data_IF_113414115652
#
_entry.id   IF_113414115652
#
_cell.length_a   1.000
_cell.length_b   1.000
_cell.length_c   1.000
_cell.angle_alpha   90.00
_cell.angle_beta   90.00
_cell.angle_gamma   90.00
#
_symmetry.space_group_name_H-M   'P 1'
#
loop_
_entity.id
_entity.type
_entity.pdbx_description
1 polymer ?
#
# COMPACT_ATOMS: atom_id res chain seq x y z
N UNK A 1 -32.47 5.79 24.06
CA UNK A 1 -31.40 5.07 23.61
C UNK A 1 -30.77 5.38 22.20
N UNK A 2 -29.86 6.33 22.23
CA UNK A 2 -28.98 6.55 20.94
C UNK A 2 -27.76 6.25 20.67
N UNK A 3 -27.32 4.84 20.19
CA UNK A 3 -25.83 4.93 19.88
C UNK A 3 -26.20 3.61 18.53
N UNK A 4 -25.03 3.91 17.37
CA UNK A 4 -24.67 2.93 16.93
C UNK A 4 -25.17 3.05 15.32
N UNK A 5 -24.49 4.24 14.37
CA UNK A 5 -24.38 4.61 13.29
C UNK A 5 -23.59 4.97 12.78
N UNK A 6 -22.51 3.90 12.29
CA UNK A 6 -21.28 4.38 11.49
C UNK A 6 -20.06 5.48 11.86
N UNK A 7 -19.54 3.98 12.30
CA UNK A 7 -17.70 3.87 12.33
C UNK A 7 -17.21 3.32 11.73
N UNK A 8 -18.03 2.74 10.54
CA UNK A 8 -17.33 2.51 9.39
C UNK A 8 -16.94 3.67 8.09
N UNK A 9 -16.70 4.75 8.98
CA UNK A 9 -15.49 5.08 7.90
C UNK A 9 -14.30 3.93 7.25
N UNK A 10 -15.02 3.40 6.66
CA UNK A 10 -14.21 1.70 6.30
C UNK A 10 -12.71 1.56 6.00
N UNK A 11 -12.41 0.32 6.79
CA UNK A 11 -11.05 0.04 6.87
C UNK A 11 -10.60 0.31 5.05
N UNK A 12 -11.81 0.46 4.56
CA UNK A 12 -11.24 0.22 2.97
C UNK A 12 -10.77 1.61 3.06
N UNK A 13 -12.03 3.03 3.49
CA UNK A 13 -11.50 4.02 3.57
C UNK A 13 -10.05 4.76 4.22
N UNK A 14 -9.73 4.24 5.14
CA UNK A 14 -8.65 4.23 5.58
C UNK A 14 -7.25 4.29 5.38
N UNK A 15 -7.20 2.65 4.72
CA UNK A 15 -6.23 2.23 3.62
C UNK A 15 -6.15 2.98 2.20
N UNK A 16 -7.39 3.36 1.56
CA UNK A 16 -7.18 4.00 0.62
C UNK A 16 -6.80 5.47 0.66
N UNK A 17 -7.69 5.96 1.37
CA UNK A 17 -7.23 7.50 1.35
C UNK A 17 -5.68 7.98 1.50
N UNK A 18 -4.47 7.08 1.56
CA UNK A 18 -3.39 7.88 2.11
C UNK A 18 -2.59 7.77 0.78
N UNK A 19 -2.87 6.78 -0.37
CA UNK A 19 -2.30 6.48 -1.72
C UNK A 19 -3.43 6.98 -2.85
N UNK A 20 -4.49 8.00 -2.54
CA UNK A 20 -5.43 8.40 -3.15
C UNK A 20 -4.45 9.35 -4.43
N UNK A 21 -3.30 10.31 -4.06
CA UNK A 21 -2.43 10.91 -4.90
C UNK A 21 -1.74 10.12 -5.99
N UNK A 22 -1.24 8.75 -5.36
CA UNK A 22 0.05 7.77 -6.45
C UNK A 22 -1.31 7.22 -6.91
N UNK A 23 -2.84 7.04 -6.66
CA UNK A 23 -3.11 6.35 -7.51
C UNK A 23 -3.84 7.06 -8.82
N UNK A 24 -4.43 8.54 -8.70
CA UNK A 24 -4.61 9.20 -9.57
C UNK A 24 -3.19 9.49 -10.43
N UNK A 25 -2.40 9.95 -9.95
CA UNK A 25 -1.32 10.27 -11.02
C UNK A 25 -0.26 9.86 -10.85
N UNK A 26 -0.26 8.32 -10.43
CA UNK A 26 1.14 7.57 -10.12
C UNK A 26 1.00 6.66 -12.09
N UNK A 27 1.98 6.09 -12.32
CA UNK A 27 2.38 5.27 -13.38
C UNK A 27 1.11 4.26 -13.46
N UNK A 28 0.72 3.18 -14.28
CA UNK A 28 0.47 1.96 -14.32
C UNK A 28 0.72 0.61 -13.22
N UNK A 29 2.44 1.21 -13.33
CA UNK A 29 2.96 -0.07 -12.49
C UNK A 29 2.38 0.51 -11.42
N UNK A 30 2.94 1.69 -10.60
CA UNK A 30 2.73 2.41 -9.32
C UNK A 30 0.76 1.46 -8.82
N UNK A 31 -0.13 2.13 -9.48
CA UNK A 31 -1.62 1.44 -9.05
C UNK A 31 -1.26 0.19 -9.18
N UNK A 32 -0.92 -0.81 -10.17
CA UNK A 32 -1.05 -2.18 -9.96
C UNK A 32 -0.17 -2.57 -8.14
N UNK A 33 0.54 -1.89 -8.03
CA UNK A 33 1.26 -2.25 -6.96
C UNK A 33 0.46 -1.58 -5.06
N UNK A 34 0.12 -0.49 -5.27
CA UNK A 34 -1.25 -0.41 -4.18
C UNK A 34 -1.99 -0.83 -4.37
N UNK A 35 -2.61 -1.81 -5.33
CA UNK A 35 -3.56 -2.80 -4.90
C UNK A 35 -2.92 -3.60 -3.95
N UNK A 36 -1.97 -4.63 -4.30
CA UNK A 36 -1.77 -5.52 -3.66
C UNK A 36 -0.91 -4.88 -2.61
N UNK A 37 -0.53 -3.60 -2.44
CA UNK A 37 0.21 -3.38 -0.66
C UNK A 37 -1.17 -2.85 -0.10
N UNK A 38 -2.45 -2.71 -0.48
CA UNK A 38 -3.88 -2.42 0.28
C UNK A 38 -4.42 -3.42 0.60
N UNK A 39 -3.98 -4.48 0.32
CA UNK A 39 -4.68 -6.12 0.37
C UNK A 39 -3.53 -6.41 1.60
N UNK A 40 -2.47 -6.26 1.35
CA UNK A 40 -1.56 -7.06 2.98
C UNK A 40 -1.71 -5.85 4.01
N UNK A 41 -2.13 -4.89 3.92
CA UNK A 41 -2.33 -3.76 4.96
C UNK A 41 -3.50 -4.54 5.47
N UNK A 42 -4.95 -4.48 4.26
CA UNK A 42 -6.27 -5.41 4.71
C UNK A 42 -5.95 -6.26 5.67
N UNK A 43 -5.01 -7.64 5.27
CA UNK A 43 -5.10 -8.43 5.85
C UNK A 43 -4.33 -8.99 7.36
N UNK A 44 -3.79 -7.26 7.33
CA UNK A 44 -3.13 -7.45 8.72
C UNK A 44 -3.82 -6.81 9.15
N UNK A 45 -4.86 -6.01 9.50
CA UNK A 45 -6.38 -5.94 10.16
C UNK A 45 -7.11 -6.52 10.09
N UNK A 46 -7.20 -7.05 9.33
CA UNK A 46 -8.05 -8.30 9.55
C UNK A 46 -7.42 -9.87 10.43
N UNK A 47 -6.30 -9.19 11.23
CA UNK A 47 -5.20 -10.31 11.78
C UNK A 47 -5.11 -11.33 11.16
N UNK A 48 -5.28 -11.40 9.76
CA UNK A 48 -4.97 -12.64 8.64
C UNK A 48 -3.41 -12.93 8.61
N UNK A 49 -2.58 -11.97 8.80
CA UNK A 49 -1.52 -11.81 8.71
C UNK A 49 -0.40 -10.86 10.70
N UNK A 50 0.57 -11.43 10.79
CA UNK A 50 1.15 -10.57 11.51
C UNK A 50 1.51 -9.55 11.34
N UNK A 51 1.79 -8.53 12.36
CA UNK A 51 2.42 -6.94 11.88
C UNK A 51 4.07 -7.23 10.74
N UNK A 52 5.12 -8.22 11.49
CA UNK A 52 5.66 -8.34 10.98
C UNK A 52 6.07 -9.61 9.25
N UNK A 53 4.85 -10.16 8.95
CA UNK A 53 4.71 -10.49 8.03
C UNK A 53 4.62 -9.75 7.16
N UNK A 54 3.56 -8.49 7.38
CA UNK A 54 2.69 -7.40 6.50
C UNK A 54 4.21 -6.82 6.34
N UNK A 55 4.74 -6.16 7.17
CA UNK A 55 6.03 -5.25 6.98
C UNK A 55 7.04 -5.66 5.60
N UNK A 56 7.38 -7.52 5.73
CA UNK A 56 8.10 -8.07 5.03
C UNK A 56 7.42 -8.01 3.80
N UNK A 57 6.13 -8.63 3.68
CA UNK A 57 5.89 -8.45 2.18
C UNK A 57 5.74 -7.09 0.83
N UNK A 58 5.01 -6.52 2.22
CA UNK A 58 5.25 -4.78 1.69
C UNK A 58 6.38 -4.71 0.89
N UNK A 59 7.66 -4.95 1.75
CA UNK A 59 9.14 -5.01 1.57
C UNK A 59 9.06 -5.91 -0.08
N UNK A 60 8.42 -7.02 0.03
CA UNK A 60 9.09 -7.56 -1.17
C UNK A 60 8.07 -6.94 -2.36
N UNK A 61 6.66 -6.66 -2.24
CA UNK A 61 6.09 -6.18 -3.34
C UNK A 61 6.70 -4.95 -3.55
N UNK A 62 7.21 -4.23 -2.99
CA UNK A 62 7.88 -2.52 -3.87
C UNK A 62 9.25 -2.66 -3.45
N UNK A 63 10.05 -3.96 -3.50
CA UNK A 63 11.46 -4.24 -3.99
C UNK A 63 11.91 -3.50 -5.60
N UNK A 64 12.31 -3.17 -5.62
CA UNK A 64 13.17 -2.64 -7.26
C UNK A 64 13.78 -4.02 -7.79
N UNK A 65 14.31 -4.80 -7.01
CA UNK A 65 14.50 -6.05 -8.04
C UNK A 65 13.72 -6.84 -8.27
N UNK A 66 12.46 -7.19 -7.79
CA UNK A 66 11.09 -8.22 -8.43
C UNK A 66 10.96 -7.13 -9.69
N UNK A 67 10.31 -5.89 -9.62
CA UNK A 67 9.65 -4.81 -10.51
C UNK A 67 10.72 -4.07 -11.65
N UNK A 68 12.21 -5.19 -11.82
CA UNK A 68 12.88 -4.88 -12.37
C UNK A 68 12.79 -5.36 -14.09
N UNK A 69 11.87 -6.22 -14.07
CA UNK A 69 11.96 -7.09 -15.15
C UNK A 69 10.76 -6.18 -15.96
N UNK A 70 9.78 -5.57 -14.86
CA UNK A 70 8.51 -4.52 -15.98
C UNK A 70 8.96 -3.16 -16.11
N UNK A 71 10.12 -2.74 -15.85
CA UNK A 71 10.57 -1.24 -16.01
C UNK A 71 11.93 -1.23 -16.99
N UNK A 72 11.63 -0.47 -18.45
CA UNK A 72 12.20 -0.38 -19.53
C UNK A 72 13.40 0.61 -18.99
N UNK A 73 14.34 0.76 -19.17
CA UNK A 73 15.39 0.99 -18.92
C UNK A 73 15.48 2.79 -18.34
N UNK A 74 14.54 3.72 -19.23
CA UNK A 74 14.25 5.02 -19.20
C UNK A 74 13.39 5.12 -18.04
N UNK A 75 12.21 4.58 -17.63
CA UNK A 75 11.43 4.74 -16.65
C UNK A 75 11.81 4.19 -14.87
N UNK A 76 13.17 3.83 -14.95
CA UNK A 76 13.87 3.39 -13.79
C UNK A 76 14.15 3.92 -12.58
N UNK A 77 14.37 5.22 -12.97
CA UNK A 77 14.34 6.11 -11.56
C UNK A 77 12.86 6.95 -11.45
N UNK A 78 12.01 7.22 -12.25
CA UNK A 78 10.83 7.48 -11.93
C UNK A 78 10.09 6.44 -11.00
N UNK A 79 9.85 4.94 -11.52
CA UNK A 79 9.30 4.02 -10.96
C UNK A 79 9.87 3.45 -9.72
N UNK A 80 11.75 3.43 -9.33
CA UNK A 80 12.11 3.86 -7.91
C UNK A 80 11.56 4.75 -7.18
N UNK A 81 11.28 6.19 -7.45
CA UNK A 81 10.73 6.98 -6.55
C UNK A 81 9.25 6.87 -5.99
N UNK A 82 8.56 6.32 -7.67
CA UNK A 82 6.96 6.14 -6.60
C UNK A 82 7.23 4.32 -5.84
N UNK A 83 7.69 3.66 -6.04
CA UNK A 83 7.32 2.43 -5.36
C UNK A 83 8.02 2.86 -4.17
N UNK A 84 9.12 3.75 -3.68
CA UNK A 84 9.74 3.99 -2.48
C UNK A 84 8.50 4.56 -2.10
N UNK A 85 8.29 5.75 -2.49
CA UNK A 85 6.57 6.76 -1.97
C UNK A 85 5.75 5.63 -1.51
N UNK A 86 5.37 4.09 -1.93
CA UNK A 86 4.14 3.51 -1.61
C UNK A 86 4.60 2.98 -0.65
N UNK A 87 6.05 2.32 -0.80
CA UNK A 87 6.37 1.22 0.47
C UNK A 87 6.45 2.64 2.06
N UNK A 88 6.55 4.03 1.52
CA UNK A 88 6.57 4.44 3.32
C UNK A 88 5.20 5.02 3.70
N UNK A 89 4.16 5.26 2.60
CA UNK A 89 2.73 5.39 3.16
C UNK A 89 2.45 4.40 3.43
N UNK A 90 2.52 2.92 2.93
CA UNK A 90 2.53 1.42 3.97
C UNK A 90 2.30 1.23 5.14
N UNK A 91 4.16 1.44 5.06
CA UNK A 91 4.92 1.51 6.75
C UNK A 91 3.74 2.18 7.61
N UNK A 92 3.52 3.61 7.43
CA UNK A 92 2.94 4.34 8.23
C UNK A 92 1.36 4.11 8.24
N UNK A 93 0.81 3.42 7.17
CA UNK A 93 -0.62 3.01 7.31
C UNK A 93 -0.74 1.86 8.50
N UNK A 94 0.17 1.17 8.31
CA UNK A 94 0.20 -0.47 8.94
C UNK A 94 0.85 0.41 10.50
N UNK A 95 1.55 0.67 10.58
CA UNK A 95 2.01 1.52 12.25
C UNK A 95 0.68 2.56 12.84
N UNK A 96 -0.12 3.23 11.98
CA UNK A 96 -1.01 3.96 12.74
C UNK A 96 -2.50 3.38 13.00
N UNK A 97 -2.29 1.66 12.27
CA UNK A 97 -3.46 1.36 12.38
C UNK A 97 -3.48 -0.04 13.30
N UNK A 98 -2.14 -0.42 13.76
CA UNK A 98 -2.03 -1.36 14.35
C UNK A 98 -1.46 -1.37 15.90
#
# INVERSE_FOLDING_TARGET
MQNGANDSGSICDMVKLPFAALSEQGSVYCKVIILSVQDVIIQCLEGKLDLSACEREIGNVTDLIYCRDLVEKEFRLAVSEELTAIRRIAMQVLHDCT
#
